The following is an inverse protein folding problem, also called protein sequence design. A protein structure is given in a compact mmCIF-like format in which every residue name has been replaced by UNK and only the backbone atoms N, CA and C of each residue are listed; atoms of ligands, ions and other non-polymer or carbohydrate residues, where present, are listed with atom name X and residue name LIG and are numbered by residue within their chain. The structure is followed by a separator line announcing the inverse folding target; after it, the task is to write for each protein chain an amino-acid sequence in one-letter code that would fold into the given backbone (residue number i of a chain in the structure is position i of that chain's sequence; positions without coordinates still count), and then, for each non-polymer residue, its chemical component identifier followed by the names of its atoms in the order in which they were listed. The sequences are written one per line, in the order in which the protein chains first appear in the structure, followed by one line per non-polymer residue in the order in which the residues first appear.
data_IF_895601782458
#
_entry.id   IF_895601782458
#
_cell.length_a   1.000
_cell.length_b   1.000
_cell.length_c   1.000
_cell.angle_alpha   90.00
_cell.angle_beta   90.00
_cell.angle_gamma   90.00
#
_symmetry.space_group_name_H-M   'P 1'
#
loop_
_entity.id
_entity.type
_entity.pdbx_description
1 polymer ?
#
# COMPACT_ATOMS: atom_id res chain seq x y z
N UNK A 1 -8.08 -14.86 29.55
CA UNK A 1 -8.56 -14.22 27.77
C UNK A 1 -8.66 -15.42 26.86
N UNK A 2 -9.92 -15.29 26.01
CA UNK A 2 -9.89 -16.08 25.09
C UNK A 2 -9.24 -16.55 23.61
N UNK A 3 -9.09 -17.86 22.89
CA UNK A 3 -7.87 -17.15 21.90
C UNK A 3 -8.48 -16.26 20.14
N UNK A 4 -10.02 -16.18 20.57
CA UNK A 4 -10.56 -15.19 19.72
C UNK A 4 -9.93 -14.14 20.21
N UNK A 5 -9.84 -13.43 21.27
CA UNK A 5 -9.30 -11.95 21.40
C UNK A 5 -8.29 -11.72 21.04
N UNK A 6 -7.51 -12.59 21.12
CA UNK A 6 -5.61 -12.76 20.70
C UNK A 6 -5.89 -12.57 19.15
N UNK A 7 -6.61 -13.10 18.31
CA UNK A 7 -6.65 -12.74 16.94
C UNK A 7 -7.48 -11.75 16.16
N UNK A 8 -8.07 -11.24 17.04
CA UNK A 8 -8.85 -10.06 16.98
C UNK A 8 -7.66 -8.96 17.20
N UNK A 9 -6.90 -8.94 18.04
CA UNK A 9 -5.98 -8.22 18.73
C UNK A 9 -4.66 -7.57 17.71
N UNK A 10 -4.50 -8.93 17.29
CA UNK A 10 -3.45 -9.30 15.90
C UNK A 10 -3.61 -8.76 15.24
N UNK A 11 -4.82 -9.16 14.69
CA UNK A 11 -5.52 -8.51 13.38
C UNK A 11 -5.65 -6.69 13.22
N UNK A 12 -6.16 -6.26 14.44
CA UNK A 12 -6.01 -4.80 14.48
C UNK A 12 -4.87 -4.09 14.48
N UNK A 13 -3.60 -4.76 15.10
CA UNK A 13 -2.77 -4.16 15.06
C UNK A 13 -1.59 -4.02 13.50
N UNK A 14 -1.71 -5.45 12.96
CA UNK A 14 -1.56 -6.02 11.41
C UNK A 14 -1.92 -4.46 10.61
N UNK A 15 -3.38 -4.52 10.60
CA UNK A 15 -4.09 -3.17 9.83
C UNK A 15 -3.13 -1.85 10.36
N UNK A 16 -3.23 -1.72 11.55
CA UNK A 16 -2.36 -0.03 12.22
C UNK A 16 -1.16 -0.25 11.57
N UNK A 17 -0.03 -1.20 11.32
CA UNK A 17 0.99 -1.23 10.68
C UNK A 17 0.76 -1.19 9.16
N UNK A 18 -0.01 -1.60 8.72
CA UNK A 18 -0.29 -1.44 7.17
C UNK A 18 -0.82 0.11 6.78
N UNK A 19 -1.66 0.51 7.55
CA UNK A 19 -2.11 1.99 7.06
C UNK A 19 -0.84 3.56 7.70
N UNK A 20 0.20 2.96 8.93
CA UNK A 20 1.02 4.05 9.06
C UNK A 20 1.72 3.43 7.96
N UNK A 21 2.52 2.53 7.41
CA UNK A 21 3.16 2.47 6.17
C UNK A 21 2.45 3.25 5.24
N UNK A 22 1.36 3.10 4.89
CA UNK A 22 1.15 3.80 3.64
C UNK A 22 1.10 5.08 4.06
N UNK A 23 0.65 5.62 5.01
CA UNK A 23 0.81 7.29 5.06
C UNK A 23 2.12 7.81 5.47
N UNK A 24 3.15 6.72 5.63
CA UNK A 24 5.00 7.18 5.45
C UNK A 24 4.60 7.06 4.10
N UNK A 25 4.54 6.35 3.40
CA UNK A 25 4.85 6.22 1.68
C UNK A 25 4.52 7.43 1.03
N UNK A 26 3.13 8.00 1.30
CA UNK A 26 2.39 9.38 0.77
C UNK A 26 2.98 10.85 1.41
N UNK A 27 3.37 10.63 2.48
CA UNK A 27 4.51 11.69 3.31
C UNK A 27 5.58 11.87 2.22
N UNK A 28 6.65 10.58 2.27
CA UNK A 28 7.54 10.82 1.52
C UNK A 28 7.69 10.96 -0.17
N UNK A 29 6.64 10.81 -0.63
CA UNK A 29 5.98 11.01 -2.23
C UNK A 29 5.42 12.49 -2.01
N UNK A 30 5.06 13.19 -1.15
CA UNK A 30 4.91 14.25 -0.97
C UNK A 30 5.69 15.34 -1.18
N UNK A 31 6.81 14.94 0.06
CA UNK A 31 8.31 15.68 0.00
C UNK A 31 8.83 15.43 -0.95
N UNK A 32 8.86 14.42 -2.23
CA UNK A 32 9.26 14.47 -3.19
C UNK A 32 9.02 15.57 -4.25
N UNK A 33 8.04 15.69 -4.15
CA UNK A 33 6.95 16.18 -5.19
C UNK A 33 6.70 17.80 -4.97
N UNK A 34 7.43 18.46 -3.58
CA UNK A 34 7.30 19.22 -2.93
C UNK A 34 8.82 20.43 -3.72
N UNK A 35 9.47 19.32 -3.44
CA UNK A 35 11.27 19.61 -3.86
C UNK A 35 11.48 19.31 -5.70
N UNK A 36 10.55 19.08 -6.65
CA UNK A 36 10.87 19.28 -7.43
C UNK A 36 9.41 19.70 -8.59
N UNK A 37 8.71 20.55 -8.77
CA UNK A 37 7.86 20.74 -9.23
C UNK A 37 7.35 20.01 -10.79
N UNK A 38 7.91 19.41 -11.17
CA UNK A 38 8.06 18.82 -12.09
C UNK A 38 7.69 17.12 -12.05
N UNK A 39 7.88 16.86 -11.28
CA UNK A 39 7.52 15.58 -10.67
C UNK A 39 6.28 15.52 -10.08
N UNK A 40 5.52 14.42 -10.68
CA UNK A 40 4.17 14.08 -9.72
C UNK A 40 3.79 12.38 -9.28
N UNK A 41 3.38 12.51 -8.09
CA UNK A 41 3.35 10.93 -7.80
C UNK A 41 2.04 10.59 -7.18
N UNK A 42 1.82 9.65 -7.50
CA UNK A 42 0.40 8.89 -7.15
C UNK A 42 0.20 8.93 -5.71
N UNK A 43 -0.69 9.42 -4.62
CA UNK A 43 -1.19 9.03 -3.51
C UNK A 43 -1.99 7.39 -3.19
N UNK A 44 -1.20 6.48 -2.52
CA UNK A 44 -2.06 4.99 -2.20
C UNK A 44 -3.42 5.66 -1.14
N UNK A 45 -4.51 4.78 -1.56
CA UNK A 45 -5.27 5.20 -0.25
C UNK A 45 -5.14 4.57 1.19
N UNK A 46 -5.57 5.16 2.55
CA UNK A 46 -4.85 4.71 3.78
C UNK A 46 -6.51 4.27 3.78
N UNK A 47 -7.20 3.92 3.47
CA UNK A 47 -8.87 2.96 3.67
C UNK A 47 -8.08 1.57 3.42
N UNK A 48 -8.43 1.19 4.76
CA UNK A 48 -7.61 -0.89 4.71
C UNK A 48 -8.99 -1.75 4.14
N UNK A 49 -10.26 -0.94 4.36
CA UNK A 49 -11.25 -1.61 3.56
C UNK A 49 -11.04 -1.52 1.71
N UNK A 50 -10.36 -0.95 1.47
CA UNK A 50 -10.15 -1.07 0.03
C UNK A 50 -9.30 -1.97 -0.07
N UNK A 51 -8.45 -2.25 0.58
CA UNK A 51 -7.17 -3.06 0.32
C UNK A 51 -7.64 -4.68 0.34
N UNK A 52 -8.34 -4.69 1.42
CA UNK A 52 -8.62 -6.02 1.95
C UNK A 52 -9.23 -6.38 0.55
N UNK A 53 -10.23 -6.19 -0.09
CA UNK A 53 -11.16 -5.95 -1.22
C UNK A 53 -9.83 -6.51 -2.84
N UNK A 54 -8.89 -6.21 -2.57
CA UNK A 54 -7.44 -6.47 -3.26
C UNK A 54 -6.95 -7.77 -2.65
N UNK A 55 -7.76 -8.33 -1.37
CA UNK A 55 -6.60 -9.30 -0.58
C UNK A 55 -5.37 -8.85 0.19
N UNK A 56 -5.49 -7.24 0.46
CA UNK A 56 -4.12 -6.77 0.97
C UNK A 56 -4.17 -6.88 2.47
N UNK A 57 -3.68 -6.99 3.65
CA UNK A 57 -4.11 -7.29 4.78
C UNK A 57 -2.81 -6.65 5.67
N UNK A 58 -1.98 -6.68 5.14
CA UNK A 58 -0.47 -6.28 5.91
C UNK A 58 0.77 -5.71 4.98
N UNK A 59 1.88 -4.90 5.81
CA UNK A 59 2.64 -4.24 4.48
C UNK A 59 3.08 -5.37 3.68
N UNK A 60 3.46 -7.06 3.89
CA UNK A 60 4.13 -7.49 3.00
C UNK A 60 3.01 -7.96 1.91
N UNK A 61 1.93 -7.70 1.92
CA UNK A 61 1.08 -8.12 1.18
C UNK A 61 0.85 -7.06 0.36
N UNK A 62 1.00 -5.82 0.70
CA UNK A 62 1.09 -4.50 0.10
C UNK A 62 2.21 -4.20 -1.42
N UNK A 63 3.45 -4.91 -0.54
CA UNK A 63 4.80 -4.64 -1.18
C UNK A 63 4.48 -5.89 -2.63
N UNK A 64 4.06 -6.67 -2.14
CA UNK A 64 3.71 -7.64 -3.22
C UNK A 64 2.75 -7.49 -4.05
N UNK A 65 1.76 -6.96 -3.79
CA UNK A 65 0.99 -5.96 -4.54
C UNK A 65 1.60 -5.13 -5.65
N UNK A 66 2.25 -4.37 -4.97
CA UNK A 66 2.85 -3.21 -5.87
C UNK A 66 3.77 -3.58 -6.82
N UNK A 67 4.59 -4.93 -6.59
CA UNK A 67 5.24 -5.38 -7.45
C UNK A 67 4.98 -6.32 -8.70
N UNK A 68 3.76 -6.41 -8.01
CA UNK A 68 2.79 -7.37 -9.33
C UNK A 68 2.47 -6.41 -10.12
N UNK A 69 1.88 -4.82 -10.14
CA UNK A 69 1.55 -4.05 -10.87
C UNK A 69 2.16 -3.23 -11.64
N UNK A 70 3.35 -3.31 -10.87
CA UNK A 70 4.78 -2.76 -11.54
C UNK A 70 4.72 -3.81 -12.42
N UNK A 71 5.16 -4.89 -12.04
CA UNK A 71 5.42 -5.59 -13.48
C UNK A 71 4.53 -5.80 -14.64
N UNK A 72 3.03 -5.97 -14.13
CA UNK A 72 1.67 -5.94 -15.47
C UNK A 72 1.94 -4.46 -15.85
N UNK A 73 2.29 -3.41 -15.43
CA UNK A 73 2.59 -1.73 -16.41
C UNK A 73 3.89 -2.20 -17.31
N UNK A 74 5.03 -2.73 -16.73
CA UNK A 74 6.14 -3.30 -17.83
C UNK A 74 5.30 -3.23 -18.95
N UNK A 75 4.43 -5.29 -18.74
CA UNK A 75 4.34 -5.63 -19.66
C UNK A 75 3.19 -5.17 -20.37
N UNK A 76 2.38 -4.08 -19.86
CA UNK A 76 1.49 -3.34 -20.94
C UNK A 76 2.33 -2.22 -21.91
N UNK A 77 3.26 -1.56 -21.21
CA UNK A 77 3.95 -0.71 -22.38
C UNK A 77 4.53 -1.76 -23.26
N UNK A 78 5.41 -2.96 -23.07
CA UNK A 78 5.73 -3.12 -23.86
C UNK A 78 5.24 -3.97 -25.11
N UNK A 79 3.77 -4.25 -25.44
CA UNK A 79 2.83 -3.97 -26.05
C UNK A 79 2.53 -2.66 -27.06
N UNK A 80 2.96 -1.59 -26.39
CA UNK A 80 2.71 -0.85 -27.26
C UNK A 80 3.64 -0.01 -28.17
N UNK A 81 5.07 -0.14 -27.77
CA UNK A 81 6.49 -0.10 -28.30
C UNK A 81 6.55 -0.97 -29.81
#
# INVERSE_FOLDING_TARGET
MSIDNYMIESRIEVQRELIDYINKMNADAQKRMDADPDLWIGKLTNDPDHWAGYGVWSVNSLLNYLDAECKHNLEKEERYV
#
